data_IF_959647126587
#
_entry.id   IF_959647126587
#
_cell.length_a   1.000
_cell.length_b   1.000
_cell.length_c   1.000
_cell.angle_alpha   90.00
_cell.angle_beta   90.00
_cell.angle_gamma   90.00
#
_symmetry.space_group_name_H-M   'P 1'
#
loop_
_entity.id
_entity.type
_entity.pdbx_description
1 polymer ?
#
# COMPACT_ATOMS: atom_id res chain seq x y z
N UNK A 1 -7.81 -21.09 -13.70
CA UNK A 1 -8.37 -20.28 -12.41
C UNK A 1 -7.69 -19.49 -11.43
N UNK A 2 -7.19 -20.32 -11.19
CA UNK A 2 -5.91 -20.06 -10.10
C UNK A 2 -4.84 -18.64 -10.38
N UNK A 3 -4.54 -18.54 -11.74
CA UNK A 3 -4.25 -17.29 -12.44
C UNK A 3 -4.90 -16.00 -12.37
N UNK A 4 -6.28 -16.35 -12.46
CA UNK A 4 -7.14 -15.21 -12.43
C UNK A 4 -7.60 -14.22 -11.25
N UNK A 5 -7.17 -15.65 -9.66
CA UNK A 5 -7.60 -14.89 -8.35
C UNK A 5 -6.13 -14.38 -8.22
N UNK A 6 -5.05 -14.89 -8.61
CA UNK A 6 -3.93 -14.20 -8.12
C UNK A 6 -3.50 -12.97 -8.66
N UNK A 7 -3.79 -12.38 -9.67
CA UNK A 7 -4.13 -11.11 -10.72
C UNK A 7 -5.02 -10.03 -9.84
N UNK A 8 -6.13 -10.40 -9.61
CA UNK A 8 -6.87 -9.81 -9.01
C UNK A 8 -6.26 -9.52 -7.49
N UNK A 9 -5.90 -10.52 -6.78
CA UNK A 9 -5.26 -10.37 -5.13
C UNK A 9 -4.41 -9.20 -5.14
N UNK A 10 -3.40 -9.31 -6.51
CA UNK A 10 -2.53 -8.19 -6.96
C UNK A 10 -3.05 -6.68 -7.13
N UNK A 11 -3.89 -6.72 -7.88
CA UNK A 11 -4.52 -5.61 -8.32
C UNK A 11 -5.03 -4.92 -6.98
N UNK A 12 -5.91 -5.76 -6.07
CA UNK A 12 -6.38 -5.24 -4.75
C UNK A 12 -5.22 -4.60 -3.81
N UNK A 13 -4.21 -5.36 -3.87
CA UNK A 13 -3.06 -4.97 -3.01
C UNK A 13 -2.20 -3.51 -3.47
N UNK A 14 -2.29 -4.00 -4.62
CA UNK A 14 -1.58 -2.61 -5.19
C UNK A 14 -2.24 -1.60 -5.41
N UNK A 15 -3.65 -1.60 -5.01
CA UNK A 15 -4.70 -0.34 -4.93
C UNK A 15 -4.67 -0.06 -3.41
N UNK A 16 -4.61 -0.98 -2.16
CA UNK A 16 -4.38 -0.63 -1.43
C UNK A 16 -3.18 0.33 -0.64
N UNK A 17 -2.33 -0.37 -0.81
CA UNK A 17 -0.73 0.27 -0.78
C UNK A 17 -0.65 1.72 -1.73
N UNK A 18 -1.24 1.72 -2.62
CA UNK A 18 -1.46 3.41 -3.11
C UNK A 18 -1.85 4.16 -2.37
N UNK A 19 -3.47 3.66 -1.70
CA UNK A 19 -3.98 4.27 -0.70
C UNK A 19 -2.97 5.02 0.62
N UNK A 20 -2.70 3.70 0.84
CA UNK A 20 -1.63 4.05 2.23
C UNK A 20 -0.63 4.90 1.94
N UNK A 21 0.20 4.93 1.26
CA UNK A 21 0.97 6.01 0.31
C UNK A 21 0.72 6.97 0.25
N UNK A 22 -0.17 7.10 -0.01
CA UNK A 22 -1.28 8.69 -0.47
C UNK A 22 -1.42 9.19 1.13
N UNK A 23 -2.17 8.40 1.58
CA UNK A 23 -2.29 9.12 3.49
C UNK A 23 -1.00 9.15 4.08
N UNK A 24 -0.38 8.24 3.78
CA UNK A 24 1.38 8.39 4.48
C UNK A 24 2.15 10.06 3.79
N UNK A 25 1.69 10.42 3.06
CA UNK A 25 1.80 11.41 2.22
C UNK A 25 1.19 12.85 2.48
N UNK A 26 0.47 12.71 3.63
CA UNK A 26 -0.26 13.96 3.71
C UNK A 26 -1.70 14.45 2.34
N UNK A 27 -1.74 13.35 1.20
CA UNK A 27 -2.16 13.49 -0.04
C UNK A 27 -3.87 13.21 0.47
N UNK A 28 -4.15 12.94 1.60
CA UNK A 28 -5.56 11.94 1.90
C UNK A 28 -6.33 13.26 2.29
N UNK A 29 -7.81 13.32 1.77
CA UNK A 29 -9.27 14.25 2.62
C UNK A 29 -9.64 13.55 3.71
N UNK A 30 -9.03 13.49 4.96
CA UNK A 30 -9.46 13.40 6.54
C UNK A 30 -11.12 14.33 6.35
N UNK A 31 -12.32 14.18 7.39
CA UNK A 31 -12.96 14.98 7.90
C UNK A 31 -12.07 15.60 9.06
N UNK A 32 -13.02 16.92 8.93
CA UNK A 32 -12.26 18.32 9.36
C UNK A 32 -11.74 17.99 10.80
N UNK A 33 -13.08 17.52 11.46
CA UNK A 33 -12.79 17.02 13.00
C UNK A 33 -11.38 15.79 13.19
N UNK A 34 -11.04 15.33 12.87
CA UNK A 34 -9.72 14.46 12.02
C UNK A 34 -8.84 15.62 11.91
N UNK A 35 -8.37 16.24 10.81
CA UNK A 35 -7.49 16.62 10.09
C UNK A 35 -6.25 17.34 11.10
N UNK A 36 -6.68 17.84 12.57
CA UNK A 36 -5.45 18.42 13.46
C UNK A 36 -4.46 16.73 13.43
N UNK A 37 -5.56 16.19 14.30
CA UNK A 37 -4.53 14.55 14.53
C UNK A 37 -4.06 13.89 13.27
N UNK A 38 -4.83 13.99 11.87
CA UNK A 38 -4.04 13.08 11.02
C UNK A 38 -2.89 14.61 10.39
N UNK A 39 -2.60 15.43 10.31
CA UNK A 39 -1.38 16.20 10.35
C UNK A 39 -0.93 15.73 11.09
N UNK A 40 -0.51 16.12 12.64
CA UNK A 40 0.08 15.71 13.31
C UNK A 40 0.65 14.02 13.53
N UNK A 41 -0.25 13.12 12.74
CA UNK A 41 0.50 11.74 12.40
C UNK A 41 1.31 11.77 11.69
N UNK A 42 1.04 12.54 10.38
CA UNK A 42 2.01 12.55 8.92
C UNK A 42 3.37 13.20 8.85
N UNK A 43 3.44 14.28 10.26
CA UNK A 43 4.58 14.79 10.17
C UNK A 43 5.34 13.94 11.10
N UNK A 44 4.81 13.35 12.01
CA UNK A 44 5.52 12.43 12.76
C UNK A 44 5.86 10.81 12.26
N UNK A 45 5.20 10.53 11.45
CA UNK A 45 5.28 9.52 10.49
C UNK A 45 4.95 8.64 9.55
N UNK A 46 4.92 9.56 8.71
CA UNK A 46 4.50 9.89 7.39
C UNK A 46 5.16 9.36 6.03
N UNK A 47 7.17 9.98 6.95
CA UNK A 47 7.96 9.48 6.01
C UNK A 47 8.68 7.91 6.64
N UNK A 48 8.18 8.06 7.56
CA UNK A 48 8.79 6.07 7.93
C UNK A 48 7.53 5.07 7.81
N UNK A 49 6.39 5.40 7.43
CA UNK A 49 4.70 4.72 6.83
C UNK A 49 5.36 4.52 5.39
N UNK A 50 5.90 5.53 4.85
CA UNK A 50 5.77 5.86 3.23
C UNK A 50 6.88 4.78 3.02
N UNK A 51 8.33 4.91 3.84
CA UNK A 51 9.25 4.00 3.12
C UNK A 51 9.02 2.58 3.83
N UNK A 52 8.04 1.94 4.30
CA UNK A 52 8.19 0.72 4.98
C UNK A 52 6.42 0.34 3.95
N UNK A 53 6.16 1.17 3.40
CA UNK A 53 4.65 0.90 2.53
C UNK A 53 5.71 0.96 1.10
N UNK A 54 6.85 1.32 0.76
CA UNK A 54 7.78 0.98 -0.76
C UNK A 54 8.24 -0.84 -0.50
N UNK A 55 8.76 -0.47 0.84
CA UNK A 55 9.66 -2.05 1.31
C UNK A 55 8.44 -3.25 0.88
N UNK A 56 7.41 -2.80 1.12
CA UNK A 56 6.15 -4.33 1.78
C UNK A 56 5.76 -4.32 0.08
N UNK A 57 5.51 -3.25 -0.71
CA UNK A 57 5.42 -3.27 -2.19
C UNK A 57 6.03 -4.23 -3.19
N UNK A 58 7.62 -4.17 -2.46
CA UNK A 58 8.43 -4.72 -3.35
C UNK A 58 8.28 -6.42 -3.25
N UNK A 59 8.58 -6.51 -1.55
CA UNK A 59 8.45 -7.80 -1.04
C UNK A 59 7.44 -8.35 -1.70
N UNK A 60 6.09 -7.85 -2.22
CA UNK A 60 4.98 -8.43 -2.13
C UNK A 60 5.25 -8.77 -3.98
N UNK A 61 5.54 -7.99 -4.21
CA UNK A 61 5.38 -7.72 -6.25
C UNK A 61 6.34 -8.53 -6.37
N UNK A 62 7.95 -9.25 -5.69
CA UNK A 62 8.42 -9.87 -5.87
C UNK A 62 7.96 -11.72 -5.82
N UNK A 63 7.32 -11.81 -4.50
CA UNK A 63 6.57 -12.96 -3.99
C UNK A 63 5.50 -13.05 -4.92
N UNK A 64 4.88 -12.31 -5.37
CA UNK A 64 3.37 -12.15 -6.72
C UNK A 64 4.87 -13.25 -8.24
N UNK A 65 5.64 -12.47 -8.70
CA UNK A 65 6.37 -13.03 -9.58
C UNK A 65 6.81 -14.83 -9.36
N UNK A 66 7.01 -14.84 -8.16
CA UNK A 66 7.42 -16.22 -7.79
C UNK A 66 6.24 -16.95 -7.90
N UNK A 67 5.23 -16.71 -7.23
CA UNK A 67 3.98 -17.37 -7.16
C UNK A 67 3.46 -18.22 -8.63
N UNK A 68 3.12 -17.12 -9.33
CA UNK A 68 2.97 -17.10 -11.04
C UNK A 68 3.82 -18.18 -11.74
N UNK A 69 4.86 -18.14 -11.46
CA UNK A 69 6.02 -18.88 -12.21
C UNK A 69 6.10 -19.93 -11.47
N UNK A 70 5.87 -20.23 -10.34
CA UNK A 70 5.76 -21.83 -10.05
C UNK A 70 4.65 -22.53 -10.03
N UNK A 71 3.33 -21.34 -10.17
CA UNK A 71 1.97 -22.22 -10.49
C UNK A 71 2.13 -22.47 -12.23
N UNK A 72 2.60 -22.48 -12.99
CA UNK A 72 2.83 -22.77 -14.41
C UNK A 72 3.86 -23.95 -14.64
#
# INVERSE_FOLDING_TARGET
>A
MVVLIQILLALIFDGLMWFFYSYSKGKYKVKEEKQEQYSRWVEKNGEKASKAIRVLTIIFSVVCIFNIFASI
#
